data_IF_355576256448
#
_entry.id   IF_355576256448
#
_cell.length_a   1.000
_cell.length_b   1.000
_cell.length_c   1.000
_cell.angle_alpha   90.00
_cell.angle_beta   90.00
_cell.angle_gamma   90.00
#
_symmetry.space_group_name_H-M   'P 1'
#
loop_
_entity.id
_entity.type
_entity.pdbx_description
1 polymer ?
#
# COMPACT_ATOMS: atom_id res chain seq x y z
N UNK A 1 2.42 18.58 4.83
CA UNK A 1 0.90 17.48 5.20
C UNK A 1 0.59 16.84 3.74
N UNK A 2 1.56 16.15 2.62
CA UNK A 2 1.27 15.94 1.97
C UNK A 2 1.83 14.19 1.29
N UNK A 3 0.73 13.25 1.39
CA UNK A 3 0.80 11.94 0.68
C UNK A 3 0.47 12.84 -1.06
N UNK A 4 1.77 11.79 -1.36
CA UNK A 4 1.38 11.69 -3.49
C UNK A 4 1.80 10.57 -3.85
N UNK A 5 0.14 10.29 -4.66
CA UNK A 5 0.70 8.87 -5.12
C UNK A 5 0.82 9.26 -6.68
N UNK A 6 1.87 9.19 -7.25
CA UNK A 6 1.83 9.38 -8.66
C UNK A 6 2.00 7.75 -9.43
N UNK A 7 1.53 7.96 -10.67
CA UNK A 7 1.16 6.98 -11.55
C UNK A 7 2.14 6.79 -12.74
N UNK A 8 2.60 6.10 -13.06
CA UNK A 8 3.53 6.05 -14.56
C UNK A 8 3.07 6.78 -15.70
N UNK A 9 1.93 7.46 -15.64
CA UNK A 9 1.28 7.99 -16.81
C UNK A 9 1.06 9.34 -16.00
N UNK A 10 2.28 9.95 -14.96
CA UNK A 10 1.95 10.79 -14.16
C UNK A 10 0.81 11.60 -14.00
N UNK A 11 -0.10 10.76 -13.67
CA UNK A 11 -1.52 11.62 -13.01
C UNK A 11 -0.90 11.31 -11.43
N UNK A 12 -1.31 12.39 -10.82
CA UNK A 12 -1.10 12.32 -9.55
C UNK A 12 -2.68 12.52 -8.76
N UNK A 13 -2.34 11.65 -7.15
CA UNK A 13 -3.21 12.37 -6.30
C UNK A 13 -2.93 12.24 -4.93
N UNK A 14 -3.45 12.99 -4.22
CA UNK A 14 -3.29 13.99 -2.74
C UNK A 14 -4.18 13.60 -1.88
N UNK A 15 -4.17 12.41 -1.09
CA UNK A 15 -5.04 11.74 -0.50
C UNK A 15 -5.09 13.13 1.23
N UNK A 16 -6.06 13.02 2.19
CA UNK A 16 -6.25 13.82 3.38
C UNK A 16 -4.86 13.69 4.43
N UNK A 17 -5.62 11.94 4.45
CA UNK A 17 -4.76 10.95 5.00
C UNK A 17 -4.29 9.52 4.13
N UNK A 18 -3.61 8.64 4.88
CA UNK A 18 -3.06 7.04 4.97
C UNK A 18 -3.48 6.96 5.98
N UNK A 19 -4.87 6.05 6.10
CA UNK A 19 -5.11 5.47 7.46
C UNK A 19 -5.30 4.07 7.09
N UNK A 20 -5.04 2.99 8.25
CA UNK A 20 -5.68 1.87 7.95
C UNK A 20 -4.49 0.76 7.35
N UNK A 21 -3.18 1.26 7.85
CA UNK A 21 -1.95 1.10 7.01
C UNK A 21 -1.44 -0.42 7.55
N UNK A 22 -1.84 -1.32 6.74
CA UNK A 22 -1.09 -3.07 6.98
C UNK A 22 -0.28 -3.26 6.18
N UNK A 23 1.22 -3.62 6.40
CA UNK A 23 2.31 -4.08 5.65
C UNK A 23 2.89 -5.25 6.21
N UNK A 24 3.06 -6.61 5.44
CA UNK A 24 3.89 -7.66 5.42
C UNK A 24 4.75 -8.08 4.38
N UNK A 25 5.77 -8.88 4.94
CA UNK A 25 6.66 -9.55 3.85
C UNK A 25 7.04 -10.68 4.17
N UNK A 26 6.90 -11.92 3.25
CA UNK A 26 7.29 -13.17 3.70
C UNK A 26 8.61 -13.42 3.68
N UNK A 27 9.42 -13.78 5.08
CA UNK A 27 10.45 -13.80 5.15
C UNK A 27 10.90 -15.35 4.50
N UNK A 28 11.70 -15.12 3.87
CA UNK A 28 12.24 -16.36 3.48
C UNK A 28 13.91 -17.44 3.74
N UNK A 29 13.63 -16.94 4.94
CA UNK A 29 14.98 -17.57 5.93
C UNK A 29 14.82 -18.92 6.10
N UNK A 30 15.26 -20.14 5.66
CA UNK A 30 14.97 -21.23 5.69
C UNK A 30 15.87 -22.15 6.95
N UNK A 31 15.22 -22.55 7.94
CA UNK A 31 15.63 -23.05 9.27
C UNK A 31 15.76 -24.67 9.39
N UNK A 32 16.69 -25.44 9.31
CA UNK A 32 16.87 -26.95 9.21
C UNK A 32 17.21 -26.84 10.72
N UNK A 33 16.57 -27.71 11.09
CA UNK A 33 16.44 -28.28 12.36
C UNK A 33 17.62 -29.75 11.83
N UNK A 34 18.96 -29.40 13.04
CA UNK A 34 20.15 -30.56 12.79
C UNK A 34 19.81 -31.73 14.19
N UNK A 35 20.00 -32.83 13.39
CA UNK A 35 19.95 -34.17 14.72
C UNK A 35 20.73 -34.19 15.46
N UNK A 36 20.73 -33.67 16.82
CA UNK A 36 21.63 -33.23 18.06
C UNK A 36 20.87 -32.27 18.73
N UNK A 37 20.04 -31.49 17.99
CA UNK A 37 19.53 -30.15 18.75
C UNK A 37 19.68 -28.75 18.31
N UNK A 38 20.81 -28.71 17.29
CA UNK A 38 21.04 -27.42 17.04
C UNK A 38 20.09 -27.22 15.55
N UNK A 39 20.17 -25.82 15.28
CA UNK A 39 19.45 -25.42 14.26
C UNK A 39 20.92 -24.45 13.21
N UNK A 40 20.17 -24.81 12.20
CA UNK A 40 21.04 -24.27 10.68
C UNK A 40 20.43 -23.01 10.09
N UNK A 41 20.76 -21.89 10.07
CA UNK A 41 19.78 -21.13 9.60
C UNK A 41 20.31 -20.38 8.26
N UNK A 42 19.52 -20.55 6.62
CA UNK A 42 20.07 -20.23 6.05
C UNK A 42 19.37 -18.53 5.83
N UNK A 43 20.21 -17.30 5.32
CA UNK A 43 19.46 -16.58 5.20
C UNK A 43 19.36 -15.76 4.17
N UNK A 44 17.78 -15.28 4.31
CA UNK A 44 17.42 -15.00 2.61
C UNK A 44 16.85 -13.41 2.45
N UNK A 45 16.59 -12.26 1.83
CA UNK A 45 15.92 -11.47 1.92
C UNK A 45 14.77 -11.84 1.83
N UNK A 46 13.91 -11.00 2.82
CA UNK A 46 12.33 -11.09 2.87
C UNK A 46 11.91 -10.98 1.40
N UNK A 47 10.30 -11.26 1.27
CA UNK A 47 9.77 -10.78 -0.07
C UNK A 47 9.83 -9.22 0.11
N UNK A 48 9.73 -8.72 -0.76
CA UNK A 48 9.01 -7.19 -1.28
C UNK A 48 7.15 -7.32 -0.10
N UNK A 49 7.25 -5.94 0.34
CA UNK A 49 6.20 -5.73 1.23
C UNK A 49 5.22 -5.97 0.36
N UNK A 50 3.74 -6.40 0.80
CA UNK A 50 2.25 -6.17 0.21
C UNK A 50 1.48 -5.85 1.30
N UNK A 51 0.02 -5.26 1.32
CA UNK A 51 -0.54 -5.16 2.11
C UNK A 51 -1.93 -4.20 1.79
N UNK A 52 -2.12 -3.76 2.64
CA UNK A 52 -3.16 -2.47 2.27
C UNK A 52 -3.72 -1.74 2.74
N UNK A 53 -3.71 -0.37 2.28
CA UNK A 53 -3.70 1.05 3.04
C UNK A 53 -5.30 1.64 2.55
N UNK A 54 -5.84 2.46 3.18
CA UNK A 54 -7.43 2.89 3.15
C UNK A 54 -6.06 4.77 2.46
N UNK A 55 -7.20 5.79 1.79
CA UNK A 55 -6.69 6.68 1.27
C UNK A 55 -8.04 7.63 1.83
N UNK A 56 -8.29 8.25 2.49
CA UNK A 56 -9.07 9.02 3.23
C UNK A 56 -8.92 10.75 1.94
N UNK A 57 -10.21 10.79 1.31
CA UNK A 57 -10.62 12.23 0.99
C UNK A 57 -12.22 12.81 1.18
N UNK A 58 -11.80 13.76 1.51
CA UNK A 58 -12.81 14.42 1.47
C UNK A 58 -14.36 15.19 0.01
N UNK A 59 -13.68 15.33 -0.93
CA UNK A 59 -13.82 15.11 -2.23
C UNK A 59 -14.33 14.16 -2.78
N UNK A 60 -15.54 13.94 -3.03
CA UNK A 60 -15.53 12.71 -3.79
C UNK A 60 -15.05 12.98 -5.69
N UNK A 61 -15.53 14.29 -5.96
CA UNK A 61 -14.56 13.66 -7.13
C UNK A 61 -12.99 13.52 -7.43
N UNK A 62 -12.59 13.42 -6.25
CA UNK A 62 -10.67 13.47 -6.07
C UNK A 62 -10.38 11.72 -5.38
N UNK A 63 -11.96 11.24 -4.69
CA UNK A 63 -11.71 9.96 -4.73
C UNK A 63 -12.21 9.12 -5.40
N UNK A 64 -13.03 9.42 -6.70
CA UNK A 64 -13.71 8.98 -8.23
C UNK A 64 -11.85 8.71 -8.49
N UNK A 65 -11.67 10.12 -8.64
CA UNK A 65 -10.46 10.40 -9.69
C UNK A 65 -9.40 9.15 -9.45
N UNK A 66 -9.08 9.54 -8.00
CA UNK A 66 -7.99 8.15 -7.30
C UNK A 66 -8.38 6.85 -7.56
N UNK A 67 -9.90 6.52 -7.71
CA UNK A 67 -10.29 5.47 -8.10
C UNK A 67 -9.90 4.70 -9.09
N UNK A 68 -10.47 5.67 -10.10
CA UNK A 68 -10.16 5.22 -11.72
C UNK A 68 -8.48 5.31 -11.97
N UNK A 69 -7.84 6.20 -11.46
CA UNK A 69 -5.86 6.18 -11.77
C UNK A 69 -5.92 4.51 -11.37
N UNK A 70 -6.58 4.55 -9.92
CA UNK A 70 -5.71 2.80 -9.44
C UNK A 70 -6.30 1.66 -10.61
N UNK A 71 -7.52 1.99 -10.77
CA UNK A 71 -8.36 0.83 -12.08
C UNK A 71 -6.77 0.94 -13.01
N UNK A 72 -6.38 1.62 -13.65
CA UNK A 72 -5.35 1.77 -14.76
C UNK A 72 -4.16 0.38 -14.11
N UNK A 73 -3.53 -0.23 -15.40
CA UNK A 73 -2.52 -0.95 -15.11
C UNK A 73 -0.94 0.27 -15.57
N UNK A 74 -0.98 0.21 -14.26
CA UNK A 74 0.41 1.74 -13.86
C UNK A 74 1.07 0.94 -12.57
N UNK A 75 2.40 1.78 -12.43
CA UNK A 75 3.06 1.30 -11.36
C UNK A 75 3.25 2.55 -10.79
N UNK A 76 2.77 2.63 -9.48
CA UNK A 76 2.29 3.84 -8.75
C UNK A 76 3.28 4.09 -7.61
N UNK A 77 4.04 5.17 -7.62
CA UNK A 77 5.02 5.96 -6.56
C UNK A 77 4.25 6.68 -5.33
N UNK A 78 4.30 6.05 -4.24
CA UNK A 78 4.06 7.03 -3.13
C UNK A 78 5.08 7.16 -2.12
N UNK A 79 4.67 8.97 -1.93
CA UNK A 79 6.29 9.27 -1.28
C UNK A 79 4.97 10.47 -0.65
N UNK A 80 5.62 10.55 0.98
CA UNK A 80 5.12 10.82 2.20
C UNK A 80 6.00 11.78 2.95
N UNK A 81 6.01 12.96 2.79
CA UNK A 81 7.25 13.92 3.39
C UNK A 81 7.50 13.87 5.05
N UNK A 82 6.07 13.46 5.82
CA UNK A 82 5.75 13.21 7.12
C UNK A 82 6.52 11.99 7.84
N UNK A 83 6.14 10.17 6.86
CA UNK A 83 6.23 9.05 6.61
C UNK A 83 7.38 8.64 5.90
N UNK A 84 8.32 8.93 5.67
CA UNK A 84 9.12 8.52 4.65
C UNK A 84 9.51 6.82 4.70
N UNK A 85 8.95 6.36 5.73
CA UNK A 85 8.98 4.67 5.74
C UNK A 85 8.09 4.24 5.22
N UNK A 86 6.71 5.00 4.46
CA UNK A 86 5.86 4.28 4.00
C UNK A 86 6.18 4.61 2.59
N UNK A 87 6.95 5.32 2.24
CA UNK A 87 7.40 5.48 0.76
C UNK A 87 8.00 4.13 -0.50
N UNK A 88 7.18 4.15 -1.50
CA UNK A 88 7.78 3.14 -1.88
C UNK A 88 6.96 2.84 -3.43
N UNK A 89 7.42 1.96 -4.06
CA UNK A 89 6.93 2.03 -5.69
C UNK A 89 5.74 0.73 -5.60
N UNK A 90 4.81 0.48 -6.14
CA UNK A 90 3.92 -0.67 -5.88
C UNK A 90 3.37 -0.80 -6.90
N UNK A 91 2.23 -1.98 -7.19
CA UNK A 91 1.23 -1.64 -8.50
C UNK A 91 -0.10 -2.57 -7.70
N UNK A 92 -1.16 -2.34 -7.58
CA UNK A 92 -2.26 -2.83 -6.91
C UNK A 92 -2.36 -4.36 -7.51
N UNK A 93 -2.84 -5.05 -6.28
CA UNK A 93 -2.57 -6.28 -5.86
C UNK A 93 -3.88 -6.70 -5.19
N UNK A 94 -4.76 -7.33 -5.65
CA UNK A 94 -6.14 -7.55 -5.43
C UNK A 94 -7.31 -6.97 -5.72
N UNK A 95 -8.37 -6.45 -4.72
CA UNK A 95 -8.80 -5.48 -4.83
C UNK A 95 -9.33 -3.75 -4.54
N UNK A 96 -9.89 -3.30 -4.92
CA UNK A 96 -10.06 -1.87 -5.17
C UNK A 96 -11.48 -1.50 -4.74
N UNK A 97 -11.48 -0.51 -3.52
CA UNK A 97 -12.54 -0.53 -3.48
C UNK A 97 -12.60 1.31 -2.86
N UNK A 98 -13.85 1.68 -2.97
CA UNK A 98 -14.50 2.64 -2.63
C UNK A 98 -15.40 3.01 -1.72
N UNK A 99 -15.93 3.38 -0.76
CA UNK A 99 -16.86 3.60 0.19
C UNK A 99 -16.71 4.82 0.93
N UNK A 100 -18.09 5.36 1.26
CA UNK A 100 -18.46 6.55 2.08
C UNK A 100 -18.25 6.03 3.79
N UNK A 101 -17.60 6.80 4.33
CA UNK A 101 -17.10 6.75 5.90
C UNK A 101 -18.74 6.16 6.24
N UNK A 102 -19.25 5.31 7.46
CA UNK A 102 -20.35 4.99 7.56
C UNK A 102 -20.68 5.58 8.75
N UNK A 103 -19.73 6.22 9.72
CA UNK A 103 -19.70 7.08 10.82
C UNK A 103 -20.37 8.57 10.54
N UNK A 104 -19.19 9.20 9.80
CA UNK A 104 -19.09 10.62 9.60
C UNK A 104 -20.07 11.13 8.61
N UNK A 105 -19.64 10.34 7.34
CA UNK A 105 -20.19 9.97 6.21
C UNK A 105 -20.01 11.38 4.95
N UNK A 106 -18.56 12.10 5.78
CA UNK A 106 -17.83 13.29 5.18
C UNK A 106 -16.85 12.79 4.32
N UNK A 107 -16.31 11.47 4.59
CA UNK A 107 -15.11 11.71 4.29
C UNK A 107 -15.16 9.87 3.39
N UNK A 108 -14.65 10.07 1.73
CA UNK A 108 -14.53 9.25 0.82
C UNK A 108 -13.62 8.12 1.12
N UNK A 109 -13.39 6.87 1.68
CA UNK A 109 -12.32 6.06 1.77
C UNK A 109 -11.89 5.02 0.22
N UNK A 110 -11.07 5.21 0.49
CA UNK A 110 -10.27 3.93 -1.21
C UNK A 110 -9.10 3.35 -0.67
N UNK A 111 -9.73 1.84 -0.53
CA UNK A 111 -8.91 0.93 0.11
C UNK A 111 -7.86 0.64 -1.06
N UNK A 112 -6.81 0.37 -1.35
CA UNK A 112 -6.18 -0.29 -2.02
C UNK A 112 -5.28 -1.18 -1.66
N UNK A 113 -5.04 -2.53 -2.24
CA UNK A 113 -4.81 -3.64 -1.71
C UNK A 113 -3.16 -3.62 -2.86
N UNK A 114 -1.81 -3.88 -2.19
CA UNK A 114 -0.47 -3.54 -2.59
C UNK A 114 0.47 -4.16 -3.06
N UNK A 115 1.02 -4.42 -4.04
CA UNK A 115 2.43 -5.20 -4.18
C UNK A 115 3.70 -4.54 -4.52
N UNK A 116 4.62 -4.16 -3.30
CA UNK A 116 6.31 -3.73 -4.13
C UNK A 116 6.80 -3.79 -4.70
N UNK A 117 7.08 -3.46 -5.82
CA UNK A 117 8.25 -3.56 -7.05
C UNK A 117 9.23 -3.38 -6.76
#
# INVERSE_FOLDING_TARGET
>A
MSTIITSSDSTQTAPLLVDGWEESAEGKNIVNPIMGGGVDVTLQAASKRTGSFVLVYTDESDAQAAFEMHRKAAVFTLSDSERPSVAMTYVLAGDLTRALDDESREFWLVTVNFQEV
#
